data_IF_655612456314
#
_entry.id   IF_655612456314
#
_cell.length_a   1.000
_cell.length_b   1.000
_cell.length_c   1.000
_cell.angle_alpha   90.00
_cell.angle_beta   90.00
_cell.angle_gamma   90.00
#
_symmetry.space_group_name_H-M   'P 1'
#
loop_
_entity.id
_entity.type
_entity.pdbx_description
1 polymer ?
#
# COMPACT_ATOMS: atom_id res chain seq x y z
N UNK A 1 7.83 -25.09 -16.45
CA UNK A 1 7.46 -23.93 -15.81
C UNK A 1 6.47 -23.00 -16.69
N UNK A 2 5.38 -23.11 -16.85
CA UNK A 2 4.48 -22.11 -17.55
C UNK A 2 3.82 -21.07 -16.76
N UNK A 3 3.72 -19.94 -16.68
CA UNK A 3 3.52 -19.12 -16.01
C UNK A 3 1.76 -18.62 -16.45
N UNK A 4 0.77 -18.74 -16.19
CA UNK A 4 -0.11 -18.61 -16.17
C UNK A 4 -0.65 -16.58 -16.80
N UNK A 5 0.43 -16.43 -15.63
CA UNK A 5 0.48 -14.72 -15.48
C UNK A 5 0.97 -14.25 -16.86
N UNK A 6 1.96 -14.66 -17.39
CA UNK A 6 2.71 -14.29 -18.36
C UNK A 6 1.77 -14.14 -19.87
N UNK A 7 0.50 -14.91 -19.85
CA UNK A 7 -0.61 -15.39 -21.27
C UNK A 7 -1.27 -14.34 -20.86
N UNK A 8 -1.71 -13.85 -19.85
CA UNK A 8 -2.96 -13.25 -19.42
C UNK A 8 -2.39 -11.56 -20.07
N UNK A 9 -1.22 -11.33 -19.37
CA UNK A 9 -0.49 -10.02 -19.84
C UNK A 9 -0.51 -10.21 -21.24
N UNK A 10 0.48 -10.81 -21.81
CA UNK A 10 0.51 -10.80 -23.03
C UNK A 10 -0.86 -10.44 -24.29
N UNK A 11 -2.21 -10.86 -23.89
CA UNK A 11 -3.05 -10.88 -23.83
C UNK A 11 -3.56 -9.53 -23.89
N UNK A 12 -3.64 -8.52 -22.91
CA UNK A 12 -3.76 -7.13 -22.52
C UNK A 12 -3.29 -6.53 -23.19
N UNK A 13 -1.96 -6.62 -23.07
CA UNK A 13 -0.97 -5.68 -24.61
C UNK A 13 -1.36 -6.06 -26.16
N UNK A 14 -1.94 -7.08 -26.64
CA UNK A 14 -2.28 -7.36 -27.79
C UNK A 14 -3.72 -6.68 -28.44
N UNK A 15 -4.28 -6.87 -27.01
CA UNK A 15 -5.64 -6.19 -26.80
C UNK A 15 -5.86 -4.84 -27.51
N UNK A 16 -4.72 -3.91 -26.14
CA UNK A 16 -4.24 -2.82 -26.72
C UNK A 16 -3.20 -2.37 -27.89
N UNK A 17 -2.81 -2.91 -27.97
CA UNK A 17 -2.37 -2.70 -30.06
C UNK A 17 -3.23 -2.64 -30.88
N UNK A 18 -4.45 -3.77 -30.55
CA UNK A 18 -5.02 -3.96 -31.95
C UNK A 18 -6.37 -2.36 -31.59
N UNK A 19 -6.64 -2.15 -30.33
CA UNK A 19 -7.44 -0.83 -30.30
C UNK A 19 -6.50 0.30 -30.81
N UNK A 20 -5.26 0.27 -30.69
CA UNK A 20 -4.80 1.22 -30.91
C UNK A 20 -4.58 1.79 -32.44
N UNK A 21 -3.94 0.56 -33.02
CA UNK A 21 -4.43 0.47 -34.66
C UNK A 21 -6.08 0.54 -35.23
N UNK A 22 -7.01 0.31 -34.27
CA UNK A 22 -8.37 0.80 -34.70
C UNK A 22 -8.68 2.44 -34.60
N UNK A 23 -7.62 2.69 -33.90
CA UNK A 23 -7.56 4.28 -33.84
C UNK A 23 -7.10 4.69 -34.71
N UNK A 24 -5.48 4.83 -35.18
CA UNK A 24 -4.88 5.04 -36.02
C UNK A 24 -5.84 4.56 -37.08
N UNK A 25 -6.86 3.75 -37.50
CA UNK A 25 -6.94 3.48 -38.94
C UNK A 25 -8.31 4.68 -39.16
N UNK A 26 -9.15 4.56 -38.20
CA UNK A 26 -10.17 5.76 -38.11
C UNK A 26 -9.79 6.80 -37.85
N UNK A 27 -8.64 7.22 -37.36
CA UNK A 27 -8.30 8.76 -37.57
C UNK A 27 -7.92 8.65 -39.31
N UNK A 28 -7.05 7.81 -39.87
CA UNK A 28 -6.65 7.98 -41.13
C UNK A 28 -7.61 7.83 -42.00
N UNK A 29 -8.90 7.70 -42.10
CA UNK A 29 -9.83 7.34 -42.80
C UNK A 29 -10.55 8.63 -42.99
N UNK A 30 -10.62 9.21 -41.78
CA UNK A 30 -11.10 10.50 -41.56
C UNK A 30 -10.69 11.58 -42.50
N UNK A 31 -8.96 11.87 -42.52
CA UNK A 31 -8.19 12.08 -43.12
C UNK A 31 -8.39 12.16 -44.48
N UNK A 32 -8.73 10.68 -44.97
CA UNK A 32 -8.93 10.21 -46.47
C UNK A 32 -9.83 10.39 -46.77
N UNK A 33 -11.53 10.64 -46.39
CA UNK A 33 -12.40 10.90 -46.67
C UNK A 33 -12.69 12.67 -46.78
N UNK A 34 -11.98 13.15 -46.26
CA UNK A 34 -11.75 14.54 -46.23
C UNK A 34 -11.03 15.25 -47.68
N UNK A 35 -9.87 14.31 -48.24
CA UNK A 35 -9.08 14.18 -49.01
C UNK A 35 -10.12 13.91 -50.61
N UNK A 36 -10.88 12.76 -50.03
CA UNK A 36 -11.84 12.67 -51.43
C UNK A 36 -12.89 13.83 -51.29
N UNK A 37 -13.64 14.16 -50.54
CA UNK A 37 -14.53 15.23 -50.53
C UNK A 37 -14.17 16.48 -51.56
N UNK A 38 -12.75 16.85 -50.89
CA UNK A 38 -12.01 17.79 -51.25
C UNK A 38 -11.84 17.46 -52.84
N UNK A 39 -11.43 16.82 -53.42
CA UNK A 39 -10.78 16.65 -54.55
C UNK A 39 -12.08 16.08 -55.47
N UNK A 40 -13.49 15.47 -54.63
CA UNK A 40 -14.37 15.69 -55.94
C UNK A 40 -15.19 17.37 -55.92
N UNK A 41 -15.55 17.87 -55.01
CA UNK A 41 -15.95 19.50 -55.18
C UNK A 41 -14.93 20.29 -56.34
N UNK A 42 -14.24 20.05 -56.43
CA UNK A 42 -13.07 20.55 -57.49
C UNK A 42 -12.98 20.21 -58.94
N UNK A 43 -13.50 18.58 -59.17
CA UNK A 43 -13.72 18.13 -60.10
C UNK A 43 -14.86 18.65 -60.81
N UNK A 44 -15.59 18.81 -60.05
CA UNK A 44 -17.00 19.25 -61.19
C UNK A 44 -17.27 20.91 -61.57
N UNK A 45 -16.18 21.29 -61.00
CA UNK A 45 -16.12 23.08 -61.30
C UNK A 45 -15.38 23.15 -62.75
N UNK A 46 -14.46 22.58 -63.79
CA UNK A 46 -14.54 22.38 -65.32
C UNK A 46 -15.53 21.50 -65.71
N UNK A 47 -16.68 21.62 -66.20
CA UNK A 47 -17.68 21.31 -67.13
C UNK A 47 -18.03 22.00 -68.05
N UNK A 48 -18.09 22.72 -69.40
CA UNK A 48 -18.25 23.56 -70.38
C UNK A 48 -19.41 23.80 -70.65
N UNK A 49 -20.34 23.24 -69.83
CA UNK A 49 -21.93 23.55 -70.06
C UNK A 49 -22.37 24.58 -68.73
N UNK A 50 -22.15 26.06 -69.23
CA UNK A 50 -21.95 26.64 -67.94
C UNK A 50 -23.43 27.54 -67.62
N UNK A 51 -24.75 26.58 -66.82
CA UNK A 51 -25.67 27.61 -66.64
C UNK A 51 -26.55 26.71 -65.79
N UNK A 52 -26.77 25.41 -66.24
CA UNK A 52 -27.31 24.58 -65.03
C UNK A 52 -27.40 23.68 -64.00
N UNK A 53 -25.59 23.82 -63.92
CA UNK A 53 -25.06 23.47 -62.86
C UNK A 53 -24.47 23.82 -61.58
N UNK A 54 -24.89 25.20 -61.27
CA UNK A 54 -24.93 25.96 -60.62
C UNK A 54 -25.52 25.45 -58.61
N UNK A 55 -26.99 25.32 -58.97
CA UNK A 55 -27.44 24.75 -58.46
C UNK A 55 -27.66 23.14 -57.88
N UNK A 56 -26.78 22.36 -59.12
CA UNK A 56 -26.52 20.87 -58.87
C UNK A 56 -25.35 20.96 -57.90
N UNK A 57 -24.20 22.16 -58.26
CA UNK A 57 -23.32 22.29 -57.49
C UNK A 57 -23.65 22.37 -55.92
N UNK A 58 -24.41 23.39 -55.74
CA UNK A 58 -24.72 23.68 -54.17
C UNK A 58 -25.23 22.49 -53.56
N UNK A 59 -26.14 22.10 -53.99
CA UNK A 59 -26.95 20.47 -53.59
C UNK A 59 -25.66 19.23 -53.28
N UNK A 60 -25.18 19.42 -54.53
CA UNK A 60 -23.71 18.49 -53.97
C UNK A 60 -23.13 18.92 -52.83
N UNK A 61 -22.33 20.22 -52.94
CA UNK A 61 -21.54 20.80 -51.47
C UNK A 61 -22.84 20.73 -50.69
N UNK A 62 -23.85 20.69 -50.45
CA UNK A 62 -24.66 20.80 -48.98
C UNK A 62 -24.98 19.28 -48.85
N UNK A 63 -25.07 18.54 -49.61
CA UNK A 63 -24.59 16.87 -49.48
C UNK A 63 -23.27 16.45 -49.00
N UNK A 64 -22.18 17.07 -49.43
CA UNK A 64 -21.23 16.63 -48.95
C UNK A 64 -20.97 17.14 -47.15
N UNK A 65 -21.51 18.69 -47.26
CA UNK A 65 -21.17 18.82 -45.75
C UNK A 65 -22.02 18.20 -44.67
N UNK A 66 -23.44 17.89 -45.05
CA UNK A 66 -23.77 16.86 -44.07
C UNK A 66 -23.37 15.55 -43.77
N UNK A 67 -22.43 14.65 -45.48
CA UNK A 67 -21.77 13.53 -44.99
C UNK A 67 -20.74 13.74 -44.54
N UNK A 68 -20.28 14.57 -44.46
CA UNK A 68 -18.51 14.93 -43.27
C UNK A 68 -19.08 15.18 -41.94
N UNK A 69 -20.64 15.88 -41.56
CA UNK A 69 -20.60 16.22 -40.01
C UNK A 69 -21.05 14.57 -39.52
N UNK A 70 -22.06 13.84 -40.43
CA UNK A 70 -22.35 12.85 -39.85
C UNK A 70 -20.98 11.85 -39.65
N UNK A 71 -19.97 11.79 -40.75
CA UNK A 71 -18.91 11.24 -40.35
C UNK A 71 -18.24 11.35 -39.50
N UNK A 72 -18.10 12.84 -39.27
CA UNK A 72 -17.11 13.23 -37.87
C UNK A 72 -18.06 12.69 -36.87
N UNK A 73 -18.90 13.10 -36.57
CA UNK A 73 -19.44 12.55 -35.54
C UNK A 73 -19.42 11.12 -34.97
N UNK A 74 -19.81 10.05 -35.64
CA UNK A 74 -19.78 8.69 -35.84
C UNK A 74 -18.01 8.20 -35.36
N UNK A 75 -17.28 9.46 -36.32
CA UNK A 75 -16.03 8.97 -36.39
C UNK A 75 -15.49 9.29 -34.75
N UNK A 76 -15.61 10.30 -34.49
CA UNK A 76 -15.58 10.77 -32.92
C UNK A 76 -16.25 10.04 -31.97
N UNK A 77 -17.94 9.82 -31.91
CA UNK A 77 -18.31 8.56 -31.30
C UNK A 77 -17.45 7.11 -30.93
N UNK A 78 -16.85 7.02 -32.14
CA UNK A 78 -16.24 5.29 -31.50
C UNK A 78 -15.02 5.68 -31.08
N UNK A 79 -13.92 6.40 -31.54
CA UNK A 79 -12.48 7.02 -31.01
C UNK A 79 -13.14 6.64 -29.61
N UNK A 80 -14.04 8.13 -29.45
CA UNK A 80 -14.32 8.23 -27.92
C UNK A 80 -14.70 6.53 -27.28
N UNK A 81 -15.42 5.91 -27.71
CA UNK A 81 -15.48 4.21 -26.98
C UNK A 81 -14.71 3.29 -26.67
N UNK A 82 -13.29 3.70 -28.22
CA UNK A 82 -12.07 2.97 -28.39
C UNK A 82 -11.18 3.61 -26.80
N UNK A 83 -11.29 4.77 -26.51
CA UNK A 83 -10.04 5.06 -25.40
C UNK A 83 -11.15 4.77 -24.33
N UNK A 84 -12.07 4.65 -23.79
CA UNK A 84 -12.47 4.50 -23.23
C UNK A 84 -12.65 3.11 -22.16
N UNK A 85 -12.71 2.33 -23.63
CA UNK A 85 -12.17 0.37 -23.46
C UNK A 85 -10.56 0.33 -23.39
N UNK A 86 -9.90 0.88 -23.28
CA UNK A 86 -8.39 1.16 -23.39
C UNK A 86 -8.28 1.69 -21.88
N UNK A 87 -8.93 2.60 -21.44
CA UNK A 87 -8.22 3.07 -20.12
C UNK A 87 -9.14 1.99 -18.79
N UNK A 88 -10.10 1.60 -19.34
CA UNK A 88 -10.68 0.08 -19.01
C UNK A 88 -9.70 -0.47 -18.55
N UNK A 89 -9.50 -1.66 -19.72
CA UNK A 89 -7.93 -2.34 -19.91
C UNK A 89 -7.10 -1.82 -18.87
N UNK A 90 -6.30 -0.94 -19.29
CA UNK A 90 -5.32 -0.19 -18.67
C UNK A 90 -5.69 -0.18 -17.00
N UNK A 91 -6.89 0.06 -16.60
CA UNK A 91 -7.04 -0.23 -15.32
C UNK A 91 -7.14 -1.34 -14.56
N UNK A 92 -7.83 -2.71 -15.41
CA UNK A 92 -7.86 -3.64 -15.05
C UNK A 92 -6.49 -4.62 -14.82
N UNK A 93 -5.76 -4.07 -15.76
CA UNK A 93 -4.05 -4.40 -15.94
C UNK A 93 -3.45 -4.19 -14.68
N UNK A 94 -3.40 -2.72 -14.36
CA UNK A 94 -2.80 -1.88 -13.14
C UNK A 94 -3.33 -2.97 -11.73
N UNK A 95 -4.95 -3.07 -11.48
CA UNK A 95 -5.18 -3.93 -10.95
C UNK A 95 -5.10 -4.83 -10.21
N UNK A 96 -4.74 -6.03 -11.21
CA UNK A 96 -4.34 -7.42 -11.40
C UNK A 96 -2.54 -7.64 -10.90
N UNK A 97 -1.63 -6.30 -11.53
CA UNK A 97 -0.55 -6.31 -11.07
C UNK A 97 -0.45 -6.04 -9.51
N UNK A 98 -1.64 -4.88 -9.29
CA UNK A 98 -1.71 -4.77 -7.94
C UNK A 98 -1.13 -5.66 -6.88
N UNK A 99 -3.04 -5.95 -7.13
CA UNK A 99 -3.21 -7.80 -6.89
C UNK A 99 -1.97 -8.84 -6.38
N UNK A 100 -1.06 -8.88 -7.68
CA UNK A 100 0.15 -9.92 -7.76
C UNK A 100 1.33 -9.45 -7.17
N UNK A 101 1.28 -8.06 -6.98
CA UNK A 101 2.22 -7.80 -6.25
C UNK A 101 2.20 -8.24 -4.46
N UNK A 102 0.91 -7.76 -4.29
CA UNK A 102 0.43 -7.91 -3.01
C UNK A 102 0.48 -9.39 -2.83
N UNK A 103 0.03 -9.93 -3.83
CA UNK A 103 0.14 -11.79 -3.35
C UNK A 103 1.14 -12.37 -3.61
N UNK A 104 2.37 -11.50 -4.14
CA UNK A 104 4.09 -12.08 -3.88
C UNK A 104 4.50 -11.68 -2.58
N UNK A 105 4.22 -10.69 -2.00
CA UNK A 105 4.54 -10.09 -0.98
C UNK A 105 4.12 -11.10 -0.01
N UNK A 106 2.80 -11.24 0.17
CA UNK A 106 2.24 -12.54 1.17
C UNK A 106 3.62 -13.59 1.17
N UNK A 107 3.36 -14.13 -0.06
CA UNK A 107 3.88 -15.90 -0.54
C UNK A 107 5.65 -15.22 -0.11
N UNK A 108 5.86 -14.19 0.15
CA UNK A 108 7.01 -14.15 0.55
C UNK A 108 6.90 -14.13 2.34
N UNK A 109 6.07 -13.17 2.69
CA UNK A 109 5.84 -13.09 4.12
C UNK A 109 5.83 -14.63 4.85
N UNK A 110 5.00 -15.69 3.93
CA UNK A 110 4.89 -17.02 4.60
C UNK A 110 6.26 -18.02 4.18
N UNK A 111 6.80 -17.67 3.18
CA UNK A 111 8.42 -18.32 3.35
C UNK A 111 9.00 -17.39 4.26
N UNK A 112 9.25 -16.69 4.61
CA UNK A 112 10.08 -16.12 5.66
C UNK A 112 9.61 -16.29 6.89
N UNK A 113 8.29 -16.80 7.61
CA UNK A 113 7.58 -17.84 8.70
C UNK A 113 8.45 -18.92 8.57
N UNK A 114 8.22 -19.16 7.62
CA UNK A 114 9.15 -21.19 7.63
C UNK A 114 10.37 -20.90 7.40
N UNK A 115 10.96 -19.74 6.92
CA UNK A 115 12.59 -19.97 7.04
C UNK A 115 12.86 -19.63 8.54
N UNK A 116 12.29 -18.79 9.28
CA UNK A 116 11.93 -17.96 10.69
C UNK A 116 11.91 -19.76 11.56
N UNK A 117 11.30 -20.16 11.54
CA UNK A 117 10.99 -21.18 12.32
C UNK A 117 12.00 -22.36 11.95
N UNK A 118 12.60 -22.69 10.92
CA UNK A 118 13.48 -23.43 10.52
C UNK A 118 14.89 -22.95 11.15
N UNK A 119 15.11 -21.86 11.08
CA UNK A 119 16.63 -21.34 11.87
C UNK A 119 16.56 -21.62 13.09
N UNK A 120 15.07 -21.25 13.99
CA UNK A 120 15.04 -21.64 15.33
C UNK A 120 15.42 -23.07 15.61
N UNK A 121 14.44 -24.17 14.88
CA UNK A 121 14.91 -25.11 14.86
C UNK A 121 16.44 -25.85 15.11
N UNK A 122 16.98 -25.05 13.77
CA UNK A 122 18.80 -25.31 13.41
C UNK A 122 19.32 -24.68 14.60
N UNK A 123 18.82 -23.78 15.41
CA UNK A 123 20.11 -23.02 16.50
C UNK A 123 19.68 -24.16 17.36
N UNK A 124 18.54 -24.64 17.64
CA UNK A 124 18.30 -25.59 19.24
C UNK A 124 19.09 -27.01 19.00
N UNK A 125 18.84 -27.34 17.78
CA UNK A 125 19.49 -28.53 17.28
C UNK A 125 21.12 -28.95 16.94
N UNK A 126 21.42 -27.67 16.35
CA UNK A 126 22.73 -27.38 15.92
C UNK A 126 24.10 -27.91 17.48
N UNK A 127 23.85 -27.14 18.48
CA UNK A 127 24.71 -27.37 19.50
C UNK A 127 24.89 -28.81 19.59
N UNK A 128 23.04 -28.87 20.08
CA UNK A 128 22.88 -30.28 20.76
C UNK A 128 23.63 -31.29 20.32
N UNK A 129 23.61 -31.30 18.41
CA UNK A 129 24.37 -32.39 17.75
C UNK A 129 25.72 -32.04 17.88
N UNK A 130 26.75 -30.98 18.30
CA UNK A 130 28.11 -30.84 18.36
C UNK A 130 28.32 -31.65 19.65
N UNK A 131 27.25 -31.35 20.85
CA UNK A 131 28.05 -32.07 21.91
C UNK A 131 27.40 -33.89 21.88
N UNK A 132 26.85 -34.14 21.49
CA UNK A 132 26.25 -35.40 21.14
C UNK A 132 27.16 -36.00 20.01
N UNK A 133 28.02 -35.66 18.88
CA UNK A 133 29.16 -36.18 18.23
C UNK A 133 30.22 -36.07 18.72
N UNK A 134 30.51 -34.65 19.86
CA UNK A 134 31.94 -34.44 20.39
C UNK A 134 32.08 -35.89 21.56
N UNK A 135 31.26 -35.75 22.65
CA UNK A 135 31.18 -37.18 23.66
C UNK A 135 30.75 -38.05 22.51
N UNK A 136 30.50 -38.80 21.79
CA UNK A 136 30.08 -40.10 20.63
C UNK A 136 31.67 -40.51 20.45
N UNK A 137 32.63 -40.03 20.38
CA UNK A 137 34.10 -40.24 19.84
C UNK A 137 34.42 -41.27 21.05
N UNK A 138 35.24 -42.15 20.45
CA UNK A 138 35.68 -42.96 22.01
C UNK A 138 36.52 -42.38 22.88
N UNK A 139 36.77 -40.96 22.56
CA UNK A 139 38.17 -41.13 23.08
C UNK A 139 38.29 -40.70 24.26
N UNK A 140 36.58 -40.31 24.97
CA UNK A 140 35.81 -40.17 26.37
C UNK A 140 35.66 -41.16 27.14
N UNK A 141 36.17 -42.23 26.74
CA UNK A 141 35.65 -43.74 26.87
C UNK A 141 35.92 -44.32 28.36
N UNK A 142 37.51 -43.45 28.03
CA UNK A 142 38.69 -44.16 29.04
C UNK A 142 38.71 -43.62 30.60
N UNK A 143 38.29 -42.21 30.84
CA UNK A 143 38.45 -41.63 32.45
C UNK A 143 36.60 -41.99 32.70
N UNK A 144 36.87 -42.09 34.02
CA UNK A 144 36.36 -42.47 35.35
C UNK A 144 34.42 -42.12 34.85
N UNK A 145 33.79 -42.91 34.75
CA UNK A 145 31.88 -43.10 34.23
C UNK A 145 31.50 -41.80 34.63
N UNK A 146 32.02 -41.63 36.16
CA UNK A 146 30.95 -40.58 37.23
C UNK A 146 31.59 -39.83 36.93
N UNK A 147 33.27 -39.22 36.10
CA UNK A 147 33.52 -37.60 36.27
C UNK A 147 33.24 -37.40 34.72
N UNK A 148 33.48 -38.26 34.10
CA UNK A 148 33.06 -38.18 32.69
C UNK A 148 31.17 -37.31 32.10
N UNK A 149 30.60 -38.39 33.24
CA UNK A 149 28.61 -37.87 33.77
C UNK A 149 28.69 -36.56 33.80
N UNK A 150 29.43 -36.15 34.55
CA UNK A 150 29.21 -34.56 35.49
C UNK A 150 29.48 -33.57 34.44
N UNK A 151 30.69 -33.85 33.67
CA UNK A 151 31.39 -33.03 33.08
C UNK A 151 30.66 -32.63 31.44
N UNK A 152 29.85 -33.98 31.18
CA UNK A 152 28.64 -33.77 30.43
C UNK A 152 27.51 -33.24 30.44
N UNK A 153 26.95 -33.55 31.24
CA UNK A 153 25.71 -32.95 31.90
C UNK A 153 25.91 -30.90 31.66
N UNK A 154 27.23 -30.40 32.88
CA UNK A 154 27.74 -29.21 32.60
C UNK A 154 28.19 -28.42 31.42
N UNK A 155 28.88 -28.99 30.60
CA UNK A 155 29.37 -28.19 29.14
C UNK A 155 27.75 -28.47 28.48
N UNK A 156 26.85 -29.36 28.46
CA UNK A 156 25.79 -29.51 27.50
C UNK A 156 25.02 -28.17 28.29
N UNK A 157 24.26 -28.04 29.39
CA UNK A 157 24.42 -27.08 29.95
C UNK A 157 24.53 -25.73 29.45
N UNK A 158 26.18 -25.57 29.50
CA UNK A 158 26.53 -24.00 29.45
C UNK A 158 26.50 -23.92 27.46
N UNK A 159 27.00 -24.54 26.70
CA UNK A 159 26.99 -24.47 25.68
C UNK A 159 25.59 -24.54 24.84
N UNK A 160 24.41 -24.87 25.56
CA UNK A 160 23.17 -24.86 25.21
C UNK A 160 22.01 -23.25 25.11
N UNK A 161 22.69 -22.87 27.17
CA UNK A 161 22.53 -21.62 27.41
C UNK A 161 23.15 -20.69 27.01
N UNK A 162 24.16 -20.30 26.43
CA UNK A 162 25.06 -19.54 25.61
C UNK A 162 24.91 -19.28 24.29
N UNK A 163 24.51 -20.07 23.52
CA UNK A 163 23.99 -20.19 22.06
C UNK A 163 22.33 -19.97 21.79
N UNK A 164 21.36 -20.35 23.06
CA UNK A 164 20.15 -19.39 23.10
C UNK A 164 20.28 -17.89 23.48
N UNK A 165 21.17 -17.55 24.38
CA UNK A 165 21.08 -15.93 24.82
C UNK A 165 21.81 -15.52 23.68
N UNK A 166 22.91 -15.57 23.27
CA UNK A 166 23.61 -15.34 22.03
C UNK A 166 22.46 -14.81 20.86
N UNK A 167 21.90 -16.47 20.21
CA UNK A 167 21.49 -16.12 19.15
C UNK A 167 20.02 -15.19 19.47
N UNK A 168 19.41 -15.36 20.88
CA UNK A 168 17.67 -14.39 20.92
C UNK A 168 18.28 -13.09 20.79
N UNK A 169 19.10 -12.55 21.59
CA UNK A 169 20.23 -11.21 21.26
C UNK A 169 20.37 -10.88 20.15
N UNK A 170 20.68 -11.59 19.21
CA UNK A 170 20.70 -11.63 17.78
C UNK A 170 19.34 -10.82 17.08
N UNK A 171 18.75 -11.78 17.37
CA UNK A 171 17.41 -11.40 16.85
C UNK A 171 16.90 -10.79 17.01
N UNK A 172 16.85 -10.19 18.58
CA UNK A 172 15.99 -9.08 18.75
C UNK A 172 16.71 -7.83 18.88
N UNK A 173 17.69 -8.01 18.53
CA UNK A 173 18.77 -6.86 17.44
C UNK A 173 19.75 -6.40 18.89
N UNK A 174 19.74 -6.55 20.40
CA UNK A 174 20.03 -6.13 21.31
C UNK A 174 21.23 -6.16 21.36
N UNK A 175 22.37 -7.24 20.27
CA UNK A 175 23.24 -7.11 20.50
C UNK A 175 24.40 -6.96 19.17
N UNK A 176 23.36 -5.80 18.22
CA UNK A 176 23.82 -5.23 17.18
C UNK A 176 24.87 -3.77 17.90
N UNK A 177 26.17 -3.38 17.20
CA UNK A 177 26.79 -2.20 18.11
C UNK A 177 25.96 -0.77 17.62
N UNK A 178 25.27 -0.97 16.61
CA UNK A 178 24.51 0.29 15.93
C UNK A 178 23.01 0.22 16.93
N UNK A 179 22.37 -0.72 18.22
CA UNK A 179 21.47 -0.76 18.94
C UNK A 179 21.66 0.46 19.98
N UNK A 180 23.27 0.01 20.94
CA UNK A 180 23.48 0.51 21.47
C UNK A 180 23.74 1.93 21.74
N UNK A 181 23.98 2.40 20.45
CA UNK A 181 24.05 3.73 20.42
C UNK A 181 22.73 4.41 20.00
N UNK A 182 21.90 4.17 19.47
CA UNK A 182 20.45 4.97 19.65
C UNK A 182 20.04 4.21 21.01
N UNK A 183 20.16 3.70 21.75
CA UNK A 183 19.52 3.33 23.03
C UNK A 183 20.20 4.78 24.21
N UNK A 184 21.42 4.72 23.90
CA UNK A 184 22.19 5.94 24.72
C UNK A 184 21.75 7.30 24.02
N UNK A 185 21.53 7.60 23.13
CA UNK A 185 20.70 8.46 22.41
C UNK A 185 19.22 8.94 23.18
N UNK A 186 18.59 7.99 23.95
CA UNK A 186 17.08 8.34 24.05
C UNK A 186 17.44 8.24 25.15
N UNK A 187 18.14 7.88 26.25
CA UNK A 187 18.08 8.28 27.61
C UNK A 187 18.63 9.14 28.36
N UNK A 188 19.08 10.69 27.88
CA UNK A 188 19.12 11.57 28.62
C UNK A 188 17.87 12.57 28.55
N UNK A 189 16.84 12.30 27.67
CA UNK A 189 15.67 12.80 28.13
C UNK A 189 14.84 12.07 29.63
N UNK A 190 15.03 11.00 30.05
CA UNK A 190 14.30 10.72 31.55
C UNK A 190 14.90 11.08 32.33
N UNK A 191 16.40 11.37 32.55
CA UNK A 191 17.11 11.94 33.22
C UNK A 191 17.05 13.51 33.68
N UNK A 192 16.53 14.14 32.96
CA UNK A 192 15.88 15.59 32.62
C UNK A 192 14.67 15.68 33.12
N UNK A 193 14.00 14.87 33.56
CA UNK A 193 12.39 14.66 33.49
C UNK A 193 12.16 14.29 35.59
N UNK A 194 13.28 14.01 35.72
CA UNK A 194 13.25 13.66 37.13
C UNK A 194 13.46 14.85 37.99
N UNK A 195 14.46 15.45 37.54
CA UNK A 195 14.38 17.14 38.24
C UNK A 195 13.88 18.11 38.69
N UNK A 196 13.21 17.86 37.25
CA UNK A 196 11.77 19.21 37.44
C UNK A 196 10.79 18.17 37.92
N UNK A 197 10.32 17.35 38.55
CA UNK A 197 9.45 16.95 39.22
C UNK A 197 9.81 16.92 40.53
N UNK A 198 11.18 16.98 41.29
CA UNK A 198 11.69 17.26 42.43
C UNK A 198 11.79 18.77 42.60
N UNK A 199 12.04 19.86 42.04
CA UNK A 199 11.77 21.14 41.78
C UNK A 199 10.25 21.89 42.27
N UNK A 200 9.43 21.41 41.62
CA UNK A 200 7.63 21.71 41.66
C UNK A 200 7.26 21.42 42.73
N UNK A 201 7.39 20.18 43.54
CA UNK A 201 6.72 19.75 45.17
C UNK A 201 7.13 21.26 46.32
N UNK A 202 7.73 22.17 46.03
CA UNK A 202 8.21 23.56 47.03
C UNK A 202 7.69 24.45 45.98
N UNK A 203 6.43 24.56 46.54
CA UNK A 203 5.89 25.95 46.40
C UNK A 203 4.56 26.12 47.20
N UNK A 204 3.58 26.05 48.00
CA UNK A 204 2.05 26.19 48.29
C UNK A 204 1.51 27.43 48.43
N UNK A 205 0.52 27.96 48.23
CA UNK A 205 -0.33 29.00 48.07
C UNK A 205 -0.58 29.48 46.50
N UNK A 206 -1.68 28.95 46.06
CA UNK A 206 -2.53 29.75 45.19
C UNK A 206 -3.99 29.34 44.82
N UNK A 207 -4.20 27.97 45.11
CA UNK A 207 -5.46 26.86 44.53
C UNK A 207 -6.61 27.30 45.65
N UNK A 208 -5.84 27.69 46.90
CA UNK A 208 -7.11 27.79 47.60
C UNK A 208 -8.56 29.03 47.58
N UNK A 209 -8.38 30.30 46.41
CA UNK A 209 -8.92 31.26 46.38
C UNK A 209 -10.42 30.54 45.11
N UNK A 210 -9.89 29.90 44.67
CA UNK A 210 -10.42 29.54 42.73
C UNK A 210 -11.70 28.19 43.70
N UNK A 211 -11.38 28.36 44.90
CA UNK A 211 -12.80 27.00 45.31
C UNK A 211 -13.36 28.02 46.28
N UNK A 212 -13.52 28.80 46.81
CA UNK A 212 -14.22 29.75 47.54
C UNK A 212 -15.10 30.70 46.87
N UNK A 213 -14.45 31.05 45.30
CA UNK A 213 -15.37 31.28 44.23
C UNK A 213 -16.55 30.69 44.02
N UNK A 214 -16.11 29.49 43.39
CA UNK A 214 -16.83 28.31 42.69
C UNK A 214 -18.40 28.36 43.50
N UNK A 215 -17.88 27.69 44.57
CA UNK A 215 -18.61 27.93 45.98
C UNK A 215 -19.96 28.24 46.21
N UNK A 216 -19.46 29.90 46.05
CA UNK A 216 -20.83 31.16 46.43
C UNK A 216 -21.88 31.14 44.83
N UNK A 217 -21.09 31.06 43.66
CA UNK A 217 -21.41 31.05 42.24
C UNK A 217 -23.21 29.83 42.68
N UNK A 218 -22.19 28.28 42.88
CA UNK A 218 -23.21 27.53 43.11
C UNK A 218 -24.42 27.24 43.89
N UNK A 219 -24.38 27.95 45.17
CA UNK A 219 -25.21 28.35 46.53
C UNK A 219 -26.30 29.75 45.88
N UNK A 220 -26.33 30.60 44.59
CA UNK A 220 -27.25 31.54 44.04
C UNK A 220 -28.46 30.80 43.36
N UNK A 221 -27.60 29.38 43.00
CA UNK A 221 -29.01 29.30 41.48
C UNK A 221 -29.82 27.98 42.49
N UNK A 222 -29.56 27.64 43.49
CA UNK A 222 -30.87 26.76 43.93
C UNK A 222 -31.76 27.22 44.72
N UNK A 223 -31.67 28.72 44.74
CA UNK A 223 -32.94 29.50 45.78
C UNK A 223 -33.84 30.05 44.87
N UNK A 224 -33.64 29.69 43.36
CA UNK A 224 -34.96 30.39 42.52
C UNK A 224 -35.56 29.32 41.95
N UNK A 225 -35.53 27.86 42.27
CA UNK A 225 -36.49 27.06 41.57
C UNK A 225 -37.10 26.20 42.38
N UNK A 226 -38.03 27.01 43.24
CA UNK A 226 -39.20 26.20 44.45
C UNK A 226 -39.88 27.14 45.06
N UNK A 227 -40.72 27.98 44.34
CA UNK A 227 -41.45 29.15 44.57
C UNK A 227 -42.76 29.29 43.05
N UNK A 228 -42.87 28.48 42.32
CA UNK A 228 -43.65 28.01 41.32
C UNK A 228 -43.99 27.03 40.88
N UNK A 229 -44.70 26.05 41.54
CA UNK A 229 -45.08 24.69 41.59
C UNK A 229 -45.67 24.34 43.12
N UNK A 230 -46.33 25.71 43.52
CA UNK A 230 -47.46 25.95 44.85
C UNK A 230 -48.74 27.00 44.59
N UNK A 231 -49.42 27.03 43.25
CA UNK A 231 -50.49 27.81 42.78
C UNK A 231 -51.43 26.96 41.84
N UNK A 232 -51.18 25.59 41.49
CA UNK A 232 -52.15 24.79 41.04
C UNK A 232 -53.23 23.79 40.81
N UNK A 233 -53.05 23.86 42.41
CA UNK A 233 -54.11 23.19 42.90
C UNK A 233 -54.67 23.60 43.97
N UNK A 234 -56.06 24.45 43.95
CA UNK A 234 -57.14 24.91 44.59
C UNK A 234 -58.09 25.40 44.41
N UNK A 235 -59.18 25.07 43.44
CA UNK A 235 -60.68 26.01 43.73
C UNK A 235 -60.85 26.97 42.37
#
# INVERSE_FOLDING_TARGET
MYDPELKKTRTYFKVLQILRLFSDIIEAGEVEFQSFSDRCSGRWSYSPRGQSLKEEQLIIDQNWTTLKALHQEKTKGLLFKISVMKKEIESLRDGLFNAQSVREAQKSRELNKIMMVFTIVTILFLPRTFVATFFGVEVFHAASDVQTRKIFWTVFSIVTVTTLVTSLGTILGLLTPASWTRLRSAMPKLRGRSDNLLAEQEKPEKTQNTWRQLSSFLRRDRKGSRTSEEDSTLA
#
